data_IF_420462813435
#
_entry.id   IF_420462813435
#
_cell.length_a   1.000
_cell.length_b   1.000
_cell.length_c   1.000
_cell.angle_alpha   90.00
_cell.angle_beta   90.00
_cell.angle_gamma   90.00
#
_symmetry.space_group_name_H-M   'P 1'
#
loop_
_entity.id
_entity.type
_entity.pdbx_description
1 polymer ?
#
# COMPACT_ATOMS: atom_id res chain seq x y z
N UNK A 1 -16.43 -20.43 69.91
CA UNK A 1 -16.86 -21.77 69.96
C UNK A 1 -17.28 -22.08 68.49
N UNK A 2 -16.91 -22.70 67.95
CA UNK A 2 -17.34 -23.71 66.46
C UNK A 2 -18.70 -24.10 66.98
N UNK A 3 -19.57 -24.22 65.50
CA UNK A 3 -19.92 -25.54 65.10
C UNK A 3 -19.13 -25.75 63.52
N UNK A 4 -19.08 -27.04 63.36
CA UNK A 4 -18.75 -27.41 61.90
C UNK A 4 -20.11 -27.92 61.67
N UNK A 5 -20.50 -27.69 60.00
CA UNK A 5 -21.07 -28.46 59.27
C UNK A 5 -20.67 -29.10 58.44
N UNK A 6 -21.06 -30.25 58.19
CA UNK A 6 -20.46 -31.46 57.60
C UNK A 6 -21.15 -31.48 55.81
N UNK A 7 -20.20 -31.18 54.83
CA UNK A 7 -20.33 -31.16 53.36
C UNK A 7 -20.63 -32.66 53.15
N UNK A 8 -22.18 -32.71 52.23
CA UNK A 8 -22.38 -33.78 52.02
C UNK A 8 -21.92 -33.99 50.20
N UNK A 9 -21.06 -34.76 50.09
CA UNK A 9 -20.72 -35.56 48.39
C UNK A 9 -21.28 -36.01 47.58
N UNK A 10 -21.32 -35.61 46.74
CA UNK A 10 -22.56 -35.60 45.60
C UNK A 10 -21.91 -36.52 44.45
N UNK A 11 -21.80 -37.30 44.67
CA UNK A 11 -21.00 -37.87 43.05
C UNK A 11 -22.01 -38.17 42.05
N UNK A 12 -21.85 -37.11 40.87
CA UNK A 12 -22.87 -37.31 39.95
C UNK A 12 -22.10 -38.50 38.88
N UNK A 13 -22.27 -39.26 38.49
CA UNK A 13 -21.76 -40.44 37.57
C UNK A 13 -22.60 -40.40 36.41
N UNK A 14 -21.42 -39.91 35.28
CA UNK A 14 -22.29 -39.55 34.13
C UNK A 14 -21.81 -40.81 33.01
N UNK A 15 -22.87 -41.41 32.70
CA UNK A 15 -22.31 -42.38 31.95
C UNK A 15 -22.46 -42.19 30.35
N UNK A 16 -21.31 -41.85 29.92
CA UNK A 16 -21.02 -41.53 28.54
C UNK A 16 -21.26 -42.60 27.78
N UNK A 17 -22.41 -42.43 26.57
CA UNK A 17 -22.41 -43.79 25.67
C UNK A 17 -21.27 -43.58 24.65
N UNK A 18 -20.41 -44.67 24.74
CA UNK A 18 -19.43 -44.75 23.28
C UNK A 18 -20.38 -45.52 21.77
N UNK A 19 -20.73 -44.37 21.08
CA UNK A 19 -21.44 -45.24 19.93
C UNK A 19 -19.88 -45.21 19.25
N UNK A 20 -20.20 -47.08 19.48
CA UNK A 20 -18.88 -47.82 18.18
C UNK A 20 -19.60 -47.56 16.58
N UNK A 21 -19.31 -46.82 15.97
CA UNK A 21 -20.03 -46.67 14.22
C UNK A 21 -19.28 -47.58 13.83
N UNK A 22 -20.12 -48.95 13.67
CA UNK A 22 -19.72 -50.08 12.96
C UNK A 22 -19.76 -49.19 11.21
N UNK A 23 -18.22 -49.31 10.32
CA UNK A 23 -18.41 -48.93 8.88
C UNK A 23 -18.67 -50.01 8.51
N UNK A 24 -19.77 -50.58 7.69
CA UNK A 24 -19.96 -51.70 6.85
C UNK A 24 -19.13 -51.51 5.85
N UNK A 25 -18.14 -52.06 5.31
CA UNK A 25 -17.48 -52.09 4.43
C UNK A 25 -18.53 -52.81 2.95
N UNK A 26 -19.12 -51.95 2.21
CA UNK A 26 -19.72 -53.05 1.26
C UNK A 26 -18.83 -52.92 0.25
N UNK A 27 -17.89 -54.33 -0.22
CA UNK A 27 -17.40 -54.48 -1.32
C UNK A 27 -18.39 -54.12 -2.65
N UNK A 28 -17.85 -53.22 -3.33
CA UNK A 28 -18.58 -52.99 -4.76
C UNK A 28 -17.74 -53.88 -5.52
N UNK A 29 -18.06 -55.11 -5.97
CA UNK A 29 -17.02 -56.46 -6.64
C UNK A 29 -17.57 -55.03 -8.14
N UNK A 30 -16.14 -54.73 -8.92
CA UNK A 30 -16.07 -54.08 -10.29
C UNK A 30 -15.95 -55.25 -11.28
N UNK A 31 -16.92 -55.37 -11.56
CA UNK A 31 -17.28 -56.37 -12.92
C UNK A 31 -16.06 -56.03 -14.40
N UNK A 32 -14.98 -56.68 -14.23
CA UNK A 32 -13.57 -56.07 -14.94
C UNK A 32 -14.21 -56.95 -16.27
N UNK A 33 -15.08 -56.05 -17.18
CA UNK A 33 -14.96 -56.19 -18.75
C UNK A 33 -15.77 -54.72 -19.08
N UNK A 34 -15.10 -53.93 -19.20
CA UNK A 34 -15.44 -52.82 -20.21
C UNK A 34 -13.68 -52.37 -20.48
N UNK A 35 -13.62 -52.43 -21.79
CA UNK A 35 -12.84 -52.17 -22.92
C UNK A 35 -11.70 -51.09 -22.69
N UNK A 36 -10.51 -50.82 -22.74
CA UNK A 36 -9.48 -49.57 -22.17
C UNK A 36 -10.05 -48.82 -23.91
N UNK A 37 -10.60 -47.69 -23.02
CA UNK A 37 -11.10 -46.84 -23.93
C UNK A 37 -10.02 -45.64 -23.12
N UNK A 38 -8.70 -45.05 -23.29
CA UNK A 38 -7.85 -44.03 -23.50
C UNK A 38 -8.80 -43.15 -23.55
N UNK A 39 -9.34 -42.38 -22.65
CA UNK A 39 -9.76 -41.11 -22.63
C UNK A 39 -9.13 -40.21 -22.14
N UNK A 40 -8.04 -39.80 -23.17
CA UNK A 40 -7.39 -38.54 -22.58
C UNK A 40 -7.97 -37.54 -22.50
N UNK A 41 -8.59 -37.22 -21.20
CA UNK A 41 -8.47 -36.07 -20.46
C UNK A 41 -7.91 -34.70 -20.80
N UNK A 42 -7.33 -33.95 -21.61
CA UNK A 42 -6.97 -33.13 -22.23
C UNK A 42 -7.31 -32.18 -20.88
N UNK A 43 -6.75 -31.71 -19.66
CA UNK A 43 -7.28 -30.91 -18.86
C UNK A 43 -6.61 -29.56 -19.83
N UNK A 44 -6.95 -29.06 -20.95
CA UNK A 44 -6.77 -27.66 -20.83
C UNK A 44 -6.89 -26.88 -19.93
N UNK A 45 -5.80 -26.48 -19.44
CA UNK A 45 -5.51 -25.43 -18.75
C UNK A 45 -6.18 -23.87 -19.45
N UNK A 46 -7.13 -23.08 -18.90
CA UNK A 46 -7.32 -22.05 -19.56
C UNK A 46 -5.82 -21.48 -19.63
N UNK A 47 -5.75 -21.31 -21.37
CA UNK A 47 -4.86 -20.24 -21.80
C UNK A 47 -5.01 -19.26 -21.10
N UNK A 48 -4.44 -18.33 -20.49
CA UNK A 48 -4.17 -16.90 -20.37
C UNK A 48 -4.99 -16.42 -21.10
N UNK A 49 -6.13 -16.13 -20.92
CA UNK A 49 -6.89 -14.94 -21.40
C UNK A 49 -5.71 -13.72 -21.72
N UNK A 50 -5.65 -13.80 -22.70
CA UNK A 50 -5.07 -12.36 -23.09
C UNK A 50 -5.07 -11.46 -22.15
N UNK A 51 -4.93 -10.53 -21.18
CA UNK A 51 -4.59 -9.19 -20.92
C UNK A 51 -5.63 -8.20 -21.59
N UNK A 52 -6.76 -8.25 -21.68
CA UNK A 52 -7.44 -7.17 -22.34
C UNK A 52 -6.88 -5.81 -21.83
N UNK A 53 -7.27 -4.85 -23.13
CA UNK A 53 -6.20 -4.07 -22.83
C UNK A 53 -7.63 -3.29 -21.41
N UNK A 54 -7.88 -2.95 -20.92
CA UNK A 54 -8.75 -1.82 -19.95
C UNK A 54 -8.49 -0.68 -20.29
N UNK A 55 -9.41 -0.10 -20.60
CA UNK A 55 -9.79 1.62 -21.24
C UNK A 55 -9.59 2.51 -19.53
N UNK A 56 -8.80 3.34 -19.52
CA UNK A 56 -8.97 4.27 -17.96
C UNK A 56 -10.57 5.40 -18.35
N UNK A 57 -11.20 4.20 -17.56
CA UNK A 57 -12.35 5.51 -17.91
C UNK A 57 -13.27 5.35 -16.20
N UNK A 58 -12.81 5.81 -14.74
CA UNK A 58 -13.41 5.48 -13.84
C UNK A 58 -14.74 6.08 -13.90
N UNK A 59 -16.09 6.06 -13.27
CA UNK A 59 -16.90 6.97 -12.94
C UNK A 59 -16.71 8.20 -12.15
N UNK A 60 -17.32 9.54 -12.41
CA UNK A 60 -17.29 10.81 -11.86
C UNK A 60 -17.74 10.57 -10.48
N UNK A 61 -17.39 11.24 -9.49
CA UNK A 61 -17.35 11.38 -7.90
C UNK A 61 -18.88 12.30 -7.99
N UNK A 62 -19.16 13.16 -8.99
CA UNK A 62 -20.57 13.76 -9.51
C UNK A 62 -21.68 12.88 -9.67
N UNK A 63 -21.54 12.03 -10.28
CA UNK A 63 -22.13 10.82 -10.91
C UNK A 63 -22.16 9.92 -9.42
N UNK A 64 -22.31 9.73 -8.42
CA UNK A 64 -22.58 8.89 -7.69
C UNK A 64 -23.77 8.22 -7.75
N UNK A 65 -24.61 7.19 -8.13
CA UNK A 65 -25.68 6.91 -7.79
C UNK A 65 -26.42 7.21 -6.71
N UNK A 66 -28.20 7.46 -6.62
CA UNK A 66 -29.01 7.62 -5.85
C UNK A 66 -29.00 6.05 -4.88
N UNK A 67 -28.50 6.09 -3.64
CA UNK A 67 -29.17 4.84 -2.63
C UNK A 67 -28.08 4.68 -1.47
N UNK A 68 -27.90 3.31 -1.03
CA UNK A 68 -27.53 3.14 0.32
C UNK A 68 -25.90 3.61 0.29
N UNK A 69 -25.63 3.31 -0.80
CA UNK A 69 -24.05 3.47 -1.13
C UNK A 69 -23.38 5.09 -1.02
N UNK A 70 -24.07 5.81 -1.08
CA UNK A 70 -23.61 7.27 -1.64
C UNK A 70 -22.92 8.19 -0.83
N UNK A 71 -23.45 7.90 0.15
CA UNK A 71 -22.93 8.54 1.74
C UNK A 71 -21.91 8.19 1.77
N UNK A 72 -21.42 6.38 1.93
CA UNK A 72 -20.16 6.00 2.17
C UNK A 72 -19.49 6.72 1.07
N UNK A 73 -19.67 6.33 -0.19
CA UNK A 73 -18.43 6.73 -1.47
C UNK A 73 -18.37 8.05 -1.11
N UNK A 74 -18.91 8.80 -0.80
CA UNK A 74 -18.59 10.24 -0.96
C UNK A 74 -18.04 10.47 0.88
N UNK A 75 -18.33 9.91 1.70
CA UNK A 75 -17.08 10.10 2.82
C UNK A 75 -15.84 9.32 2.59
N UNK A 76 -15.73 8.10 1.67
CA UNK A 76 -14.68 7.88 1.35
C UNK A 76 -13.52 8.38 0.73
N UNK A 77 -14.27 9.32 -0.84
CA UNK A 77 -13.46 10.33 -1.77
C UNK A 77 -12.84 11.59 -0.42
N UNK A 78 -13.95 11.96 0.71
CA UNK A 78 -13.56 12.92 1.05
C UNK A 78 -12.32 13.05 2.01
N UNK A 79 -12.08 11.18 2.82
CA UNK A 79 -11.41 10.60 3.51
C UNK A 79 -9.94 10.75 2.94
N UNK A 80 -9.95 10.51 1.72
CA UNK A 80 -8.75 9.78 0.58
C UNK A 80 -8.55 11.87 0.30
N UNK A 81 -8.79 12.73 -0.17
CA UNK A 81 -9.05 13.79 -0.46
C UNK A 81 -8.14 14.77 0.83
N UNK A 82 -8.56 15.06 1.57
CA UNK A 82 -8.91 15.24 3.12
C UNK A 82 -8.16 14.47 4.22
N UNK A 83 -7.74 13.55 3.97
CA UNK A 83 -7.18 12.51 5.12
C UNK A 83 -6.97 13.22 6.86
N UNK A 84 -5.62 14.10 6.82
CA UNK A 84 -5.28 15.11 7.96
C UNK A 84 -6.19 15.81 8.17
N UNK A 85 -7.71 16.26 7.90
CA UNK A 85 -8.83 16.53 8.16
C UNK A 85 -9.91 15.94 8.76
N UNK A 86 -10.38 14.85 7.59
CA UNK A 86 -11.34 13.93 7.97
C UNK A 86 -11.07 12.70 8.73
N UNK A 87 -9.75 12.30 8.99
CA UNK A 87 -9.71 11.19 10.08
C UNK A 87 -8.30 12.15 10.63
N UNK A 88 -8.09 13.13 11.34
CA UNK A 88 -7.37 13.64 12.66
C UNK A 88 -6.76 12.99 13.06
N UNK A 89 -7.40 12.11 14.04
CA UNK A 89 -7.29 11.57 15.19
C UNK A 89 -6.75 10.34 14.66
N UNK A 90 -6.49 9.79 13.18
CA UNK A 90 -5.85 8.65 12.90
C UNK A 90 -4.19 9.06 12.11
N UNK A 91 -4.49 10.20 12.13
CA UNK A 91 -2.61 10.72 10.69
C UNK A 91 -1.76 11.25 11.76
N UNK A 92 -0.58 11.30 12.33
CA UNK A 92 0.11 11.56 12.60
C UNK A 92 1.42 12.55 12.08
N UNK A 93 0.73 13.01 11.20
CA UNK A 93 1.39 14.21 9.99
C UNK A 93 0.14 15.49 9.48
N UNK A 94 0.80 16.03 8.11
CA UNK A 94 0.11 17.33 7.79
C UNK A 94 -0.29 16.44 6.16
N UNK A 95 -0.03 15.31 5.87
CA UNK A 95 -0.48 14.79 4.34
C UNK A 95 -1.76 13.60 4.47
N UNK A 96 -2.27 14.25 3.14
CA UNK A 96 -3.60 13.42 2.52
C UNK A 96 -3.27 12.33 1.77
N UNK A 97 -3.58 11.52 1.47
CA UNK A 97 -3.91 10.31 0.80
C UNK A 97 -3.34 11.32 -0.99
N UNK A 98 -4.12 11.99 -1.33
CA UNK A 98 -4.02 12.94 -2.18
C UNK A 98 -3.14 13.77 -2.72
N UNK A 99 -1.73 13.56 -1.70
CA UNK A 99 -0.06 13.90 -1.58
C UNK A 99 0.60 13.30 -2.43
N UNK A 100 -0.44 12.06 -2.67
CA UNK A 100 0.21 10.93 -3.64
C UNK A 100 -0.35 10.66 -4.54
N UNK A 101 -1.35 10.08 -4.04
CA UNK A 101 -2.27 9.69 -5.31
C UNK A 101 -3.32 11.14 -5.53
N UNK A 102 -3.02 12.03 -6.53
CA UNK A 102 -3.19 13.00 -6.55
C UNK A 102 -4.83 13.12 -7.04
N UNK A 103 -5.80 14.18 -7.53
CA UNK A 103 -6.81 14.07 -7.83
C UNK A 103 -7.65 13.23 -6.69
N UNK A 104 -7.55 12.85 -5.35
CA UNK A 104 -8.10 12.03 -4.74
C UNK A 104 -8.06 10.33 -5.53
N UNK A 105 -7.11 9.78 -6.11
CA UNK A 105 -6.32 8.82 -6.73
C UNK A 105 -6.82 8.96 -8.40
N UNK A 106 -7.40 9.83 -8.86
CA UNK A 106 -8.05 10.03 -10.30
C UNK A 106 -6.86 9.91 -10.86
N UNK A 107 -5.95 10.93 -10.51
CA UNK A 107 -4.60 11.12 -12.10
C UNK A 107 -4.23 10.18 -12.09
N UNK A 108 -3.65 9.52 -12.92
CA UNK A 108 -3.46 8.60 -14.14
C UNK A 108 -1.64 8.28 -14.02
N UNK A 109 -1.13 10.13 -13.49
CA UNK A 109 0.22 10.08 -13.66
C UNK A 109 1.23 9.71 -12.37
N UNK A 110 -0.42 9.66 -10.99
CA UNK A 110 0.24 9.82 -9.33
C UNK A 110 -0.16 8.75 -8.78
N UNK A 111 0.49 7.87 -9.53
CA UNK A 111 0.01 6.39 -9.02
C UNK A 111 -1.37 6.13 -8.81
N UNK A 112 -2.44 5.86 -9.71
CA UNK A 112 -4.00 6.05 -9.87
C UNK A 112 -4.58 5.31 -8.48
N UNK A 113 -5.61 5.08 -8.12
CA UNK A 113 -6.09 4.44 -7.25
C UNK A 113 -7.25 4.10 -8.45
N UNK A 114 -7.65 4.25 -9.17
CA UNK A 114 -8.39 3.82 -9.81
C UNK A 114 -8.67 2.35 -10.58
N UNK A 115 -9.22 1.36 -10.09
CA UNK A 115 -9.37 -0.17 -10.21
C UNK A 115 -8.08 -0.75 -9.38
N UNK A 116 -7.92 -0.31 -8.15
CA UNK A 116 -7.27 -0.55 -7.07
C UNK A 116 -7.69 -2.28 -6.46
N UNK A 117 -8.86 -2.49 -6.47
CA UNK A 117 -9.89 -3.61 -5.91
C UNK A 117 -9.34 -4.46 -7.21
N UNK A 118 -9.19 -4.74 -8.38
CA UNK A 118 -9.25 -5.52 -9.27
C UNK A 118 -7.25 -6.28 -8.74
N UNK A 119 -6.87 -6.00 -7.87
CA UNK A 119 -5.66 -6.02 -7.87
C UNK A 119 -5.08 -7.01 -5.72
N UNK A 120 -6.64 -6.76 -5.41
CA UNK A 120 -6.24 -7.03 -4.21
C UNK A 120 -7.74 -8.40 -3.92
N UNK A 121 -7.59 -9.21 -3.00
CA UNK A 121 -6.48 -9.31 -2.13
C UNK A 121 -4.88 -9.73 -2.98
N UNK A 122 -4.03 -9.54 -2.33
CA UNK A 122 -2.35 -10.22 -3.24
C UNK A 122 -1.37 -10.24 -2.33
N UNK A 123 -0.32 -10.84 -2.88
CA UNK A 123 1.24 -11.22 -1.89
C UNK A 123 1.80 -10.01 -1.85
N UNK A 124 2.21 -9.15 -0.69
CA UNK A 124 3.10 -8.28 -0.62
C UNK A 124 3.78 -8.78 0.27
N UNK A 125 5.46 -8.37 -0.74
CA UNK A 125 6.78 -9.42 0.37
C UNK A 125 7.39 -8.41 1.07
N UNK A 126 6.90 -6.86 1.39
CA UNK A 126 7.18 -6.23 2.44
C UNK A 126 6.68 -6.99 4.00
N UNK A 127 5.48 -7.23 3.59
CA UNK A 127 4.28 -8.35 5.04
C UNK A 127 4.85 -9.87 5.21
N UNK A 128 5.33 -10.46 3.88
CA UNK A 128 5.49 -11.85 3.39
C UNK A 128 4.60 -12.35 3.85
N UNK A 129 2.87 -11.58 3.13
CA UNK A 129 1.87 -12.43 3.60
C UNK A 129 0.69 -11.99 2.39
N UNK A 130 -0.46 -12.39 2.36
CA UNK A 130 -1.54 -12.03 1.41
C UNK A 130 -2.39 -10.48 2.30
N UNK A 131 -2.11 -9.64 1.78
CA UNK A 131 -3.25 -8.27 2.22
C UNK A 131 -4.23 -8.02 1.24
N UNK A 132 -5.09 -7.76 2.22
CA UNK A 132 -6.19 -7.06 1.52
C UNK A 132 -5.91 -5.45 1.67
N UNK A 133 -7.38 -4.95 0.95
CA UNK A 133 -7.29 -3.43 0.75
C UNK A 133 -7.21 -2.76 1.80
N UNK A 134 -8.01 -3.45 2.89
CA UNK A 134 -8.33 -2.56 3.93
C UNK A 134 -6.57 -2.62 4.78
N UNK A 135 -5.96 -3.81 4.94
CA UNK A 135 -4.51 -3.78 5.49
C UNK A 135 -3.41 -2.85 4.62
N UNK A 136 -3.88 -2.81 3.17
CA UNK A 136 -3.19 -1.92 2.60
C UNK A 136 -2.92 -0.43 2.91
N UNK A 137 -4.43 0.12 3.22
CA UNK A 137 -4.62 1.20 3.80
C UNK A 137 -3.94 1.40 4.88
N UNK A 138 -4.35 0.46 5.58
CA UNK A 138 -3.98 0.65 7.24
C UNK A 138 -2.06 0.51 7.34
N UNK A 139 -1.35 0.04 6.00
CA UNK A 139 -0.24 -0.50 5.86
C UNK A 139 0.34 1.30 5.11
N UNK A 140 -0.35 2.40 4.66
CA UNK A 140 -0.52 3.98 4.43
C UNK A 140 -0.36 4.46 5.54
N UNK A 141 -1.49 4.17 6.71
CA UNK A 141 -2.22 5.20 7.68
C UNK A 141 -0.46 4.92 8.77
N UNK A 142 -0.16 3.80 8.84
CA UNK A 142 0.87 3.68 9.54
C UNK A 142 2.32 4.36 9.28
N UNK A 143 2.53 4.26 8.02
CA UNK A 143 4.21 4.70 7.51
C UNK A 143 3.57 5.79 6.92
N UNK A 144 2.86 6.09 5.83
CA UNK A 144 2.61 7.91 4.69
C UNK A 144 2.04 8.45 5.60
N UNK A 145 1.08 8.29 6.33
CA UNK A 145 0.07 9.38 7.72
C UNK A 145 1.03 9.04 8.78
N UNK A 146 2.10 8.78 9.16
CA UNK A 146 2.80 9.03 10.23
C UNK A 146 2.10 8.32 11.91
N UNK A 147 0.50 7.68 10.97
CA UNK A 147 -0.64 7.56 12.48
C UNK A 147 -0.93 6.23 13.02
N UNK A 148 -1.50 6.11 13.19
CA UNK A 148 -1.86 5.06 13.11
C UNK A 148 -3.48 4.26 12.66
N UNK A 149 -3.70 3.02 12.85
CA UNK A 149 -4.59 2.24 12.04
C UNK A 149 -5.87 2.32 12.63
N UNK A 150 -6.90 2.53 11.03
CA UNK A 150 -8.44 2.35 11.37
C UNK A 150 -8.21 0.71 12.22
N UNK A 151 -9.79 1.18 12.61
CA UNK A 151 -10.26 -0.24 12.87
C UNK A 151 -10.60 -1.00 11.84
N UNK A 152 -10.66 -2.49 12.24
CA UNK A 152 -11.08 -2.74 10.92
C UNK A 152 -12.77 -2.71 10.15
N UNK A 153 -13.38 -2.78 11.27
CA UNK A 153 -14.85 -2.30 11.02
C UNK A 153 -15.42 -0.81 11.41
N UNK A 154 -14.43 -0.26 11.32
CA UNK A 154 -14.32 1.29 11.45
C UNK A 154 -15.53 1.71 10.14
N UNK A 155 -16.26 2.98 10.55
CA UNK A 155 -16.81 3.46 9.10
C UNK A 155 -16.21 3.99 8.26
N UNK A 156 -14.53 4.98 8.66
CA UNK A 156 -13.36 5.21 7.81
C UNK A 156 -13.10 4.61 6.60
N UNK A 157 -12.65 3.34 7.65
CA UNK A 157 -11.73 2.55 6.60
C UNK A 157 -13.15 1.86 5.40
N UNK A 158 -14.14 1.58 5.78
CA UNK A 158 -15.81 0.52 4.88
C UNK A 158 -15.96 2.07 3.89
N UNK A 159 -15.69 3.28 4.52
CA UNK A 159 -15.84 4.63 3.78
C UNK A 159 -14.84 4.49 2.46
N UNK A 160 -13.95 4.55 2.92
CA UNK A 160 -12.74 4.08 1.61
C UNK A 160 -12.38 2.68 0.84
N UNK A 161 -12.84 1.77 1.35
CA UNK A 161 -13.51 0.76 0.82
C UNK A 161 -14.37 0.82 -0.45
N UNK A 162 -15.26 1.42 0.21
CA UNK A 162 -16.73 1.72 -1.04
C UNK A 162 -16.38 2.46 -1.36
N UNK A 163 -15.41 3.80 -1.37
CA UNK A 163 -15.20 4.96 -2.61
C UNK A 163 -13.63 3.83 -3.54
N UNK A 164 -12.72 3.13 -3.41
CA UNK A 164 -12.56 2.39 -4.23
C UNK A 164 -12.97 1.72 -4.27
N UNK A 165 -14.03 0.85 -4.13
CA UNK A 165 -15.11 -0.20 -5.52
C UNK A 165 -15.07 0.73 -6.26
N UNK A 166 -15.97 1.83 -5.79
CA UNK A 166 -16.63 2.54 -6.61
C UNK A 166 -16.25 3.24 -7.82
N UNK A 167 -14.51 3.59 -7.66
CA UNK A 167 -13.58 4.16 -9.01
C UNK A 167 -12.96 2.80 -9.39
N UNK A 168 -13.50 1.68 -9.22
CA UNK A 168 -12.91 -0.12 -9.44
C UNK A 168 -13.83 0.03 -10.84
N UNK A 169 -15.09 0.47 -10.58
CA UNK A 169 -15.88 -0.23 -11.60
C UNK A 169 -15.43 -0.18 -12.94
N UNK A 170 -16.15 -1.66 -13.83
CA UNK A 170 -15.87 -1.73 -14.97
C UNK A 170 -13.96 -2.35 -15.04
N UNK A 171 -13.17 -2.39 -14.17
CA UNK A 171 -11.66 -2.66 -14.24
C UNK A 171 -12.39 -4.39 -13.45
N UNK A 172 -11.74 -5.78 -14.71
CA UNK A 172 -11.88 -6.58 -13.97
C UNK A 172 -10.68 -7.14 -13.07
N UNK A 173 -10.53 -8.48 -12.15
CA UNK A 173 -10.47 -8.40 -10.93
C UNK A 173 -9.14 -9.13 -12.20
N UNK A 174 -7.89 -8.73 -11.58
CA UNK A 174 -6.40 -9.30 -12.14
C UNK A 174 -5.94 -8.46 -13.48
N UNK A 175 -7.01 -7.59 -13.71
CA UNK A 175 -6.52 -6.28 -14.77
C UNK A 175 -5.33 -6.03 -14.71
N UNK A 176 -4.27 -5.79 -15.71
CA UNK A 176 -3.13 -4.45 -15.40
C UNK A 176 -3.66 -3.33 -16.09
N UNK A 177 -3.06 -2.56 -15.30
CA UNK A 177 -3.78 -1.19 -14.87
C UNK A 177 -2.19 -0.45 -15.32
N UNK A 178 -2.48 0.02 -16.69
CA UNK A 178 -1.39 0.36 -17.41
C UNK A 178 -1.51 2.16 -16.55
N UNK A 179 -2.32 2.77 -16.37
CA UNK A 179 -2.02 3.90 -15.95
C UNK A 179 -1.91 3.94 -14.11
N UNK A 180 -2.01 2.68 -13.72
CA UNK A 180 -1.80 2.96 -12.30
C UNK A 180 -0.15 2.15 -11.66
N UNK A 181 0.88 2.49 -13.30
CA UNK A 181 2.20 2.78 -13.30
C UNK A 181 3.14 3.28 -12.08
N UNK A 182 3.59 2.18 -11.25
CA UNK A 182 4.80 3.20 -10.41
C UNK A 182 4.97 3.94 -11.19
N UNK A 183 5.69 5.49 -10.98
CA UNK A 183 6.79 6.11 -12.02
C UNK A 183 8.23 5.47 -11.38
N UNK A 184 8.49 4.45 -10.60
CA UNK A 184 9.11 4.03 -10.09
C UNK A 184 10.86 3.90 -11.62
N UNK A 185 11.88 4.88 -11.17
CA UNK A 185 12.79 5.27 -11.88
C UNK A 185 13.89 3.77 -11.83
N UNK A 186 13.77 3.05 -12.96
CA UNK A 186 14.53 1.66 -12.96
C UNK A 186 16.19 1.82 -12.48
N UNK A 187 16.90 3.06 -13.33
CA UNK A 187 18.51 3.26 -13.26
C UNK A 187 18.23 4.29 -12.34
N UNK A 188 18.20 4.67 -11.33
CA UNK A 188 18.63 5.68 -10.87
C UNK A 188 20.38 5.93 -10.70
N UNK A 189 20.42 7.18 -11.61
CA UNK A 189 21.82 7.61 -11.81
C UNK A 189 22.33 8.20 -10.11
N UNK A 190 23.67 7.84 -10.12
CA UNK A 190 24.00 8.14 -8.60
C UNK A 190 24.11 9.92 -8.44
N UNK A 191 23.63 10.32 -7.30
CA UNK A 191 22.71 11.31 -7.09
C UNK A 191 23.94 12.43 -6.64
N UNK A 192 23.95 13.77 -6.78
CA UNK A 192 24.80 14.97 -5.51
C UNK A 192 23.94 15.53 -4.90
N UNK A 193 23.84 15.45 -4.15
CA UNK A 193 23.05 16.01 -2.86
C UNK A 193 22.96 17.64 -2.88
N UNK A 194 23.95 17.99 -3.06
CA UNK A 194 24.56 19.83 -3.67
C UNK A 194 23.54 20.29 -4.28
N UNK A 195 23.67 19.18 -5.63
CA UNK A 195 22.97 19.85 -6.84
C UNK A 195 21.48 19.93 -6.58
N UNK A 196 20.91 18.58 -5.66
CA UNK A 196 19.64 18.48 -5.67
C UNK A 196 19.46 19.86 -4.59
N UNK A 197 20.28 20.21 -3.37
CA UNK A 197 19.24 21.33 -2.70
C UNK A 197 19.50 22.34 -3.60
N UNK A 198 20.43 22.89 -4.30
CA UNK A 198 20.34 24.26 -5.37
C UNK A 198 18.99 23.91 -6.04
N UNK A 199 18.60 23.00 -7.02
CA UNK A 199 17.38 22.68 -8.02
C UNK A 199 16.13 22.70 -6.65
N UNK A 200 16.25 22.20 -5.35
CA UNK A 200 15.15 22.36 -4.55
C UNK A 200 14.93 24.01 -4.41
N UNK A 201 16.22 24.71 -4.18
CA UNK A 201 16.10 26.23 -3.80
C UNK A 201 15.17 26.70 -4.90
N UNK A 202 15.70 26.21 -6.36
CA UNK A 202 15.34 27.29 -7.36
C UNK A 202 13.48 26.84 -7.66
N UNK A 203 13.06 25.74 -7.61
CA UNK A 203 12.10 24.97 -8.61
C UNK A 203 11.35 24.64 -7.85
N UNK A 204 10.82 23.78 -5.97
CA UNK A 204 10.58 23.68 -5.32
C UNK A 204 9.89 24.21 -4.25
N UNK A 205 10.75 25.37 -3.94
CA UNK A 205 10.46 26.00 -2.62
C UNK A 205 8.96 27.17 -2.47
N UNK A 206 8.39 27.34 -3.32
CA UNK A 206 7.22 28.02 -3.86
C UNK A 206 5.91 26.85 -2.99
N UNK A 207 6.32 25.40 -3.21
CA UNK A 207 4.91 25.06 -2.83
C UNK A 207 5.51 24.32 -2.31
N UNK A 208 6.70 23.59 -1.71
CA UNK A 208 7.33 22.81 -0.58
C UNK A 208 7.70 23.69 0.88
N UNK A 209 7.85 24.69 0.95
CA UNK A 209 8.53 25.75 1.17
C UNK A 209 10.05 25.35 1.63
N UNK A 210 10.98 26.14 2.01
CA UNK A 210 12.57 26.36 2.30
C UNK A 210 12.82 25.18 3.30
N UNK A 211 12.08 24.85 4.23
CA UNK A 211 12.28 23.75 4.99
C UNK A 211 11.52 22.64 4.94
N UNK A 212 11.16 22.56 3.81
CA UNK A 212 10.51 21.64 3.73
C UNK A 212 9.10 20.89 4.17
N UNK A 213 8.68 21.82 4.92
CA UNK A 213 7.08 21.48 5.66
C UNK A 213 5.63 21.91 5.01
N UNK A 214 5.93 21.84 3.90
CA UNK A 214 4.56 22.03 2.81
C UNK A 214 4.30 23.66 2.98
N UNK A 215 3.51 23.91 2.13
CA UNK A 215 2.48 24.98 2.51
C UNK A 215 0.97 24.42 2.24
N UNK A 216 0.62 23.44 1.73
CA UNK A 216 -0.94 22.54 1.88
C UNK A 216 -0.39 21.40 1.40
N UNK A 217 -1.40 20.30 1.86
CA UNK A 217 -1.61 18.92 2.32
C UNK A 217 -1.72 18.19 0.90
N UNK A 218 -2.58 19.37 -0.54
CA UNK A 218 -3.00 19.09 -1.70
C UNK A 218 -1.80 19.30 -2.67
N UNK A 219 -1.34 20.55 -2.83
CA UNK A 219 -0.85 21.76 -3.84
C UNK A 219 0.53 21.31 -3.64
N UNK A 220 1.15 21.66 -2.21
CA UNK A 220 2.45 21.39 -1.68
C UNK A 220 2.69 21.23 -0.05
N UNK A 221 2.84 19.52 -0.54
CA UNK A 221 2.71 18.66 0.97
C UNK A 221 4.05 18.52 1.44
N UNK A 222 4.21 18.29 2.78
CA UNK A 222 5.39 18.62 3.53
C UNK A 222 6.21 17.40 2.92
N UNK A 223 7.75 17.88 2.73
CA UNK A 223 8.71 16.29 1.87
C UNK A 223 9.25 15.91 3.38
N UNK A 224 9.85 16.69 4.40
CA UNK A 224 10.64 16.36 5.17
C UNK A 224 9.65 16.37 6.24
N UNK A 225 10.77 16.59 8.10
CA UNK A 225 10.34 17.24 9.05
C UNK A 225 9.39 16.02 9.74
N UNK A 226 8.54 16.38 11.12
CA UNK A 226 7.87 15.74 11.63
C UNK A 226 6.24 15.75 11.08
N UNK A 227 6.07 16.66 9.90
CA UNK A 227 5.06 16.42 9.19
C UNK A 227 4.70 15.91 7.64
N UNK A 228 5.81 15.24 7.96
CA UNK A 228 6.27 14.22 6.31
C UNK A 228 5.79 13.11 6.70
N UNK A 229 5.70 11.98 5.56
CA UNK A 229 6.10 10.76 5.83
C UNK A 229 7.19 10.01 6.76
N UNK A 230 7.57 8.70 7.34
CA UNK A 230 8.15 8.42 7.90
C UNK A 230 9.09 7.63 7.13
N UNK A 231 10.04 6.60 7.61
CA UNK A 231 10.90 5.65 6.58
C UNK A 231 10.53 4.99 5.93
N UNK A 232 9.81 4.63 6.62
CA UNK A 232 9.10 2.93 6.58
C UNK A 232 7.87 3.42 5.37
N UNK A 233 7.63 4.50 4.68
CA UNK A 233 6.87 4.93 3.70
C UNK A 233 7.06 4.50 2.35
N UNK A 234 6.31 4.11 1.43
CA UNK A 234 7.24 3.70 -0.16
C UNK A 234 7.74 5.17 -0.60
N UNK A 235 7.71 6.12 -0.52
CA UNK A 235 8.37 7.42 -0.68
C UNK A 235 10.07 7.46 -0.20
N UNK A 236 10.13 6.77 1.14
CA UNK A 236 11.00 6.91 1.66
C UNK A 236 12.19 5.84 0.65
N UNK A 237 12.13 5.83 -0.52
CA UNK A 237 13.04 4.68 -1.59
C UNK A 237 13.54 5.68 -2.60
N UNK A 238 15.08 5.62 -2.86
CA UNK A 238 15.54 6.45 -4.15
C UNK A 238 14.16 6.31 -5.84
N UNK A 239 13.99 5.06 -5.70
CA UNK A 239 13.94 4.72 -7.02
C UNK A 239 12.37 4.82 -7.27
N UNK A 240 11.39 5.30 -5.94
CA UNK A 240 10.42 5.95 -6.15
C UNK A 240 10.43 7.32 -6.39
N UNK A 241 11.32 7.97 -4.93
CA UNK A 241 11.08 9.60 -5.22
C UNK A 241 11.72 10.32 -6.49
N UNK A 242 12.90 9.60 -6.81
CA UNK A 242 14.04 10.10 -8.05
C UNK A 242 12.32 10.06 -9.06
N UNK A 243 11.45 8.69 -9.32
CA UNK A 243 10.91 8.29 -10.67
C UNK A 243 9.39 9.49 -10.21
N UNK A 244 8.79 9.60 -9.03
CA UNK A 244 7.67 10.58 -8.84
C UNK A 244 7.90 12.12 -9.45
N UNK A 245 9.33 12.30 -8.95
CA UNK A 245 9.71 13.59 -8.94
C UNK A 245 9.96 13.71 -10.96
N UNK A 246 10.82 12.92 -11.16
CA UNK A 246 10.90 13.07 -12.62
C UNK A 246 9.24 13.10 -13.59
N UNK A 247 8.10 12.15 -12.79
CA UNK A 247 7.30 12.11 -14.09
C UNK A 247 6.53 13.43 -13.17
N UNK A 248 6.33 14.16 -12.35
CA UNK A 248 5.05 14.45 -11.51
C UNK A 248 5.29 16.26 -11.35
N UNK A 249 6.67 16.40 -11.30
CA UNK A 249 7.52 17.91 -11.00
C UNK A 249 8.29 18.23 -12.21
N UNK A 250 8.23 19.65 -11.49
CA UNK A 250 7.35 20.64 -10.79
C UNK A 250 5.64 20.43 -11.30
N UNK A 251 5.04 20.53 -10.75
CA UNK A 251 3.15 20.58 -11.14
C UNK A 251 3.42 21.61 -12.56
N UNK A 252 2.72 21.72 -13.75
CA UNK A 252 2.70 22.24 -15.09
C UNK A 252 4.02 22.18 -15.86
N UNK A 253 5.00 21.72 -15.13
CA UNK A 253 6.25 21.07 -15.96
C UNK A 253 6.63 19.55 -16.19
N UNK A 254 5.74 19.12 -15.40
CA UNK A 254 5.83 17.36 -15.30
C UNK A 254 6.53 16.81 -16.64
N UNK A 255 8.28 15.80 -16.12
CA UNK A 255 8.46 15.17 -17.29
C UNK A 255 9.51 16.06 -17.79
N UNK A 256 9.66 17.40 -17.37
CA UNK A 256 10.85 18.25 -18.14
C UNK A 256 12.55 18.03 -17.37
N UNK A 257 12.63 17.27 -15.79
CA UNK A 257 13.63 17.56 -14.96
C UNK A 257 14.36 15.57 -16.22
N UNK A 258 15.62 16.33 -16.54
CA UNK A 258 16.31 14.98 -16.90
C UNK A 258 16.41 13.72 -14.84
N UNK A 259 17.28 12.31 -15.67
CA UNK A 259 16.83 11.62 -14.92
C UNK A 259 18.31 11.91 -13.78
N UNK A 260 19.18 12.51 -14.11
CA UNK A 260 19.98 12.99 -12.58
C UNK A 260 19.83 14.35 -11.90
N UNK A 261 18.67 14.96 -12.58
CA UNK A 261 18.22 16.01 -11.67
C UNK A 261 17.10 15.67 -10.83
N UNK A 262 16.18 14.66 -11.28
CA UNK A 262 15.67 13.93 -10.25
C UNK A 262 16.35 12.86 -9.10
N UNK A 263 17.27 12.70 -9.72
CA UNK A 263 18.30 11.73 -8.61
C UNK A 263 18.78 12.84 -7.31
N UNK A 264 19.59 13.52 -7.95
CA UNK A 264 19.59 15.00 -6.87
C UNK A 264 18.94 15.67 -5.93
N UNK A 265 18.02 15.91 -6.51
CA UNK A 265 16.44 16.41 -5.95
C UNK A 265 16.02 14.96 -4.73
N UNK A 266 15.78 13.75 -5.37
CA UNK A 266 15.34 12.87 -4.65
C UNK A 266 17.10 12.63 -3.37
N UNK A 267 17.55 12.66 -3.44
CA UNK A 267 18.88 12.08 -2.55
C UNK A 267 18.69 13.51 -1.72
N UNK A 268 18.90 15.32 -1.75
CA UNK A 268 18.06 15.89 -1.17
C UNK A 268 17.47 15.71 -0.43
N UNK A 269 16.20 15.36 -0.92
CA UNK A 269 14.69 15.42 0.19
C UNK A 269 15.05 13.71 1.09
N UNK A 270 15.75 13.17 0.33
CA UNK A 270 15.49 11.87 1.16
C UNK A 270 16.97 12.13 2.52
N UNK A 271 17.72 13.12 2.31
CA UNK A 271 18.98 13.16 3.20
C UNK A 271 17.66 13.95 4.34
N UNK A 272 16.99 14.23 4.29
CA UNK A 272 16.16 15.63 5.46
C UNK A 272 15.80 14.23 6.62
N UNK A 273 15.71 15.28 7.51
CA UNK A 273 15.28 14.19 8.68
C UNK A 273 13.74 14.15 8.60
N UNK A 274 13.47 12.94 9.24
CA UNK A 274 11.51 12.54 9.07
C UNK A 274 11.50 11.80 10.21
N UNK A 275 10.04 11.60 10.90
CA UNK A 275 9.90 10.55 11.86
C UNK A 275 10.78 8.84 10.94
N UNK A 276 11.13 7.85 11.78
CA UNK A 276 11.39 6.89 12.05
C UNK A 276 10.33 5.50 11.83
N UNK A 277 10.66 4.75 11.20
CA UNK A 277 9.48 3.63 11.00
C UNK A 277 9.93 2.58 12.31
N UNK A 278 9.09 2.61 13.20
CA UNK A 278 9.53 1.73 14.58
C UNK A 278 9.71 -0.12 14.06
N UNK A 279 8.95 -0.44 13.02
CA UNK A 279 8.82 -1.87 12.97
C UNK A 279 9.98 -2.01 11.49
N UNK A 280 11.07 -1.28 11.25
CA UNK A 280 12.18 -2.11 10.25
C UNK A 280 12.17 -3.42 10.03
N UNK A 281 12.86 -3.74 11.78
CA UNK A 281 12.62 -5.27 11.85
C UNK A 281 12.15 -6.51 10.96
N UNK A 282 10.59 -6.32 10.93
CA UNK A 282 9.49 -7.09 10.58
C UNK A 282 9.00 -6.86 9.26
N UNK A 283 9.89 -5.64 8.34
CA UNK A 283 9.31 -5.94 7.25
C UNK A 283 9.97 -6.54 6.37
N UNK A 284 9.68 -6.72 5.20
CA UNK A 284 10.40 -8.25 4.41
C UNK A 284 10.98 -9.13 5.36
N UNK A 285 10.21 -10.41 6.13
CA UNK A 285 10.67 -11.10 6.48
C UNK A 285 10.99 -12.30 6.13
N UNK A 286 10.79 -12.54 4.52
CA UNK A 286 11.42 -13.37 3.92
C UNK A 286 12.48 -12.93 2.77
N UNK A 287 13.38 -12.05 3.69
CA UNK A 287 14.06 -11.18 2.49
C UNK A 287 13.77 -10.18 1.48
N UNK A 288 14.46 -10.03 0.88
CA UNK A 288 14.43 -9.09 -0.71
C UNK A 288 13.67 -7.92 -0.34
N UNK A 289 14.36 -6.81 0.74
CA UNK A 289 14.28 -5.82 1.50
C UNK A 289 15.26 -4.99 0.33
N UNK A 290 14.36 -4.18 -0.50
CA UNK A 290 15.02 -3.01 -1.49
C UNK A 290 15.92 -2.30 -0.54
N UNK A 291 17.67 -2.18 -1.32
CA UNK A 291 18.98 -1.62 -0.73
C UNK A 291 18.35 -0.10 -0.65
N UNK A 292 17.50 0.53 -1.74
CA UNK A 292 17.41 2.15 -1.74
C UNK A 292 16.45 2.99 -0.95
N UNK A 293 16.15 1.99 0.22
CA UNK A 293 15.37 2.57 1.15
C UNK A 293 16.10 3.67 1.88
N UNK A 294 15.68 4.85 2.38
CA UNK A 294 16.22 5.85 2.87
C UNK A 294 15.93 5.98 4.39
N UNK A 295 16.50 5.01 5.48
CA UNK A 295 16.43 4.97 6.43
C UNK A 295 17.32 6.42 7.48
N UNK A 296 17.21 5.94 8.63
CA UNK A 296 17.82 7.09 9.47
C UNK A 296 19.75 6.19 8.90
N UNK A 297 19.79 5.82 9.14
CA UNK A 297 21.68 5.22 9.16
C UNK A 297 21.96 5.68 7.67
N UNK A 298 21.50 5.74 6.49
CA UNK A 298 21.80 6.30 5.46
C UNK A 298 21.84 7.42 5.44
N UNK A 299 20.77 8.45 6.02
CA UNK A 299 20.76 9.42 6.15
C UNK A 299 21.73 10.23 6.86
N UNK A 300 22.08 9.35 7.83
CA UNK A 300 23.56 9.87 8.61
C UNK A 300 24.58 9.51 7.75
N UNK A 301 24.82 8.27 7.30
CA UNK A 301 25.67 8.44 6.24
C UNK A 301 26.04 9.53 4.73
N UNK A 302 24.80 9.90 4.87
CA UNK A 302 24.85 10.78 3.76
C UNK A 302 25.17 12.33 4.45
N UNK A 303 24.91 12.54 5.61
CA UNK A 303 25.12 13.99 6.52
C UNK A 303 26.81 13.89 6.64
N UNK A 304 27.45 12.58 6.92
CA UNK A 304 29.00 11.98 7.29
C UNK A 304 29.87 12.30 5.51
N UNK A 305 29.09 12.37 4.66
CA UNK A 305 29.84 11.97 3.60
C UNK A 305 30.17 10.57 3.32
N UNK A 306 29.83 9.32 3.94
CA UNK A 306 30.25 8.05 4.35
C UNK A 306 29.01 6.83 3.31
N UNK A 307 28.06 7.69 2.42
CA UNK A 307 27.30 6.80 1.63
C UNK A 307 27.92 6.02 0.58
N UNK A 308 27.63 5.04 0.64
CA UNK A 308 27.73 4.58 -0.82
C UNK A 308 26.64 3.76 -1.58
N UNK A 309 26.87 4.89 -2.69
CA UNK A 309 25.32 5.26 -3.43
C UNK A 309 25.83 4.18 -4.50
N UNK A 310 26.60 3.54 -4.82
CA UNK A 310 26.84 1.96 -5.94
C UNK A 310 26.00 0.77 -4.94
N UNK A 311 26.05 0.69 -3.75
CA UNK A 311 25.42 -0.38 -2.86
C UNK A 311 23.77 -0.08 -2.45
N UNK A 312 23.89 1.80 -2.40
CA UNK A 312 22.43 1.85 -2.55
C UNK A 312 21.42 1.58 -3.32
N UNK A 313 21.99 1.90 -4.34
CA UNK A 313 21.32 1.95 -6.17
C UNK A 313 21.15 0.67 -6.89
N UNK A 314 22.29 -0.34 -6.12
CA UNK A 314 22.12 -1.44 -6.79
C UNK A 314 20.94 -2.03 -6.29
N UNK A 315 20.30 -2.89 -7.80
CA UNK A 315 18.93 -4.10 -7.54
C UNK A 315 19.61 -5.12 -6.91
N UNK A 316 18.73 -5.49 -5.83
CA UNK A 316 18.76 -6.83 -5.37
C UNK A 316 18.59 -8.01 -6.10
#
# INVERSE_FOLDING_TARGET
MKPIVAGVAGTVLLAGAIFVGTIVSDKISVDSNVGEQEATVQTQLPTTAAAQSVVYAPPSIEEVPDGPMKEAILYGYELVNNTHVAADEYVGNQLSCTSCHAGAGYDEQTSSLVGVMANYPQYIGRSGSIVTIEERINGCMVRSMNGKKFEMNSDELEAMVAYFAYISEGVPIGAKREWAGTSDMKNVPIPNVADGEELYAQSCIACHAADGSGTDANTGPALWGENSFNDGAGMARMSKMAGYIQNNMPIGTAGTLTDQEASDLAAFILSQDRPEWANHDKDWPKGGRPNDIMDKEKREQIKNGTIDWEKVLSTN
#
